data_IF_584813079495
#
_entry.id   IF_584813079495
#
_cell.length_a   1.000
_cell.length_b   1.000
_cell.length_c   1.000
_cell.angle_alpha   90.00
_cell.angle_beta   90.00
_cell.angle_gamma   90.00
#
_symmetry.space_group_name_H-M   'P 1'
#
loop_
_entity.id
_entity.type
_entity.pdbx_description
1 polymer ?
#
# COMPACT_ATOMS: atom_id res chain seq x y z
N UNK A 1 19.33 -14.44 -22.85
CA UNK A 1 18.11 -12.95 -22.66
C UNK A 1 17.51 -13.29 -21.32
N UNK A 2 16.72 -14.18 -21.31
CA UNK A 2 15.69 -13.86 -20.35
C UNK A 2 16.25 -13.87 -18.05
N UNK A 3 17.37 -14.22 -18.27
CA UNK A 3 17.92 -14.00 -17.58
C UNK A 3 18.74 -12.65 -17.02
N UNK A 4 19.24 -12.17 -18.27
CA UNK A 4 19.34 -10.66 -18.06
C UNK A 4 18.18 -9.98 -17.79
N UNK A 5 17.26 -10.34 -18.07
CA UNK A 5 15.89 -9.51 -18.50
C UNK A 5 15.20 -9.58 -16.69
N UNK A 6 15.32 -10.71 -16.59
CA UNK A 6 15.08 -10.82 -14.89
C UNK A 6 15.99 -10.10 -13.55
N UNK A 7 17.16 -9.90 -14.17
CA UNK A 7 18.10 -9.17 -13.28
C UNK A 7 18.23 -7.53 -13.38
N UNK A 8 17.59 -7.31 -14.98
CA UNK A 8 17.58 -5.53 -14.82
C UNK A 8 16.08 -5.35 -14.40
N UNK A 9 15.52 -6.17 -14.06
CA UNK A 9 13.70 -5.65 -13.46
C UNK A 9 14.13 -5.88 -11.85
N UNK A 10 15.10 -7.30 -11.61
CA UNK A 10 15.40 -6.90 -10.04
C UNK A 10 15.91 -5.67 -9.89
N UNK A 11 17.02 -5.21 -10.06
CA UNK A 11 17.83 -3.67 -10.06
C UNK A 11 16.63 -2.77 -10.76
N UNK A 12 16.16 -2.55 -11.38
CA UNK A 12 15.01 -1.41 -11.35
C UNK A 12 13.70 -1.36 -10.05
N UNK A 13 13.96 -2.54 -9.55
CA UNK A 13 12.68 -2.97 -8.03
C UNK A 13 13.46 -1.80 -7.15
N UNK A 14 14.74 -2.51 -6.50
CA UNK A 14 15.70 -1.78 -5.62
C UNK A 14 15.50 -0.36 -5.92
N UNK A 15 15.85 0.30 -6.71
CA UNK A 15 15.32 1.90 -6.95
C UNK A 15 14.02 2.36 -6.13
N UNK A 16 13.20 1.41 -7.17
CA UNK A 16 11.79 2.19 -6.82
C UNK A 16 11.51 1.54 -5.38
N UNK A 17 12.13 0.85 -4.47
CA UNK A 17 11.79 0.33 -3.00
C UNK A 17 12.87 1.46 -2.48
N UNK A 18 13.64 1.99 -2.65
CA UNK A 18 14.31 3.05 -1.80
C UNK A 18 13.64 4.64 -2.25
N UNK A 19 13.56 4.64 -3.30
CA UNK A 19 12.38 5.87 -3.67
C UNK A 19 11.18 5.63 -2.98
N UNK A 20 10.46 4.69 -2.42
CA UNK A 20 9.09 4.56 -1.95
C UNK A 20 9.38 4.24 -0.15
N UNK A 21 10.69 4.20 0.05
CA UNK A 21 11.19 4.11 1.18
C UNK A 21 11.31 6.05 1.85
N UNK A 22 11.96 6.58 1.09
CA UNK A 22 12.05 7.79 1.27
C UNK A 22 10.86 8.55 0.78
N UNK A 23 9.74 8.56 0.11
CA UNK A 23 8.79 9.11 -0.34
C UNK A 23 7.52 8.97 0.85
N UNK A 24 7.73 7.71 1.76
CA UNK A 24 6.78 7.84 2.65
C UNK A 24 7.39 8.05 4.00
N UNK A 25 8.80 8.63 3.59
CA UNK A 25 9.46 9.33 4.86
C UNK A 25 9.04 10.99 4.85
N UNK A 26 8.85 11.54 3.68
CA UNK A 26 8.37 12.59 3.41
C UNK A 26 7.22 12.72 3.60
N UNK A 27 6.38 11.93 3.60
CA UNK A 27 4.79 11.75 3.56
C UNK A 27 4.09 11.21 5.46
N UNK A 28 5.18 11.35 5.97
CA UNK A 28 5.18 10.25 7.29
C UNK A 28 4.36 10.83 8.44
N UNK A 29 4.48 12.08 8.28
CA UNK A 29 3.25 12.89 9.14
C UNK A 29 1.83 12.92 8.94
N UNK A 30 1.41 12.94 7.53
CA UNK A 30 0.11 12.82 6.99
C UNK A 30 0.03 11.48 6.83
N UNK A 31 1.11 10.73 6.81
CA UNK A 31 0.19 9.16 7.54
C UNK A 31 -0.17 9.00 8.55
N UNK A 32 0.64 9.57 9.63
CA UNK A 32 -0.10 9.52 10.59
C UNK A 32 -0.88 10.12 11.46
N UNK A 33 -1.28 11.44 10.57
CA UNK A 33 -2.55 12.14 11.17
C UNK A 33 -3.60 11.55 10.47
N UNK A 34 -3.94 11.06 9.56
CA UNK A 34 -4.91 10.45 8.74
C UNK A 34 -5.12 9.16 9.39
N UNK A 35 -4.51 8.27 10.41
CA UNK A 35 -4.61 6.93 10.75
C UNK A 35 -5.26 7.05 12.22
N UNK A 36 -4.56 8.43 12.88
CA UNK A 36 -4.86 8.92 14.38
C UNK A 36 -6.24 9.68 13.89
N UNK A 37 -6.35 10.36 13.07
CA UNK A 37 -7.75 10.52 13.07
C UNK A 37 -8.72 9.77 12.97
N UNK A 38 -8.80 9.09 11.81
CA UNK A 38 -9.22 7.39 11.52
C UNK A 38 -9.25 6.58 12.95
N UNK A 39 -9.11 6.33 13.80
CA UNK A 39 -8.89 5.33 14.81
C UNK A 39 -10.14 6.33 15.88
N UNK A 40 -9.66 8.09 16.00
CA UNK A 40 -10.39 8.67 16.45
C UNK A 40 -11.81 8.60 16.32
N UNK A 41 -12.32 8.22 15.56
CA UNK A 41 -13.67 8.28 15.65
C UNK A 41 -14.51 7.26 15.92
N UNK A 42 -13.41 6.20 17.00
CA UNK A 42 -13.75 5.01 17.88
C UNK A 42 -14.03 3.75 16.60
N UNK A 43 -13.67 4.40 15.56
CA UNK A 43 -13.36 2.77 14.50
C UNK A 43 -12.19 2.09 15.01
N UNK A 44 -12.32 1.01 15.47
CA UNK A 44 -10.76 -0.15 15.88
C UNK A 44 -10.70 -0.42 14.25
N UNK A 45 -9.41 0.26 14.25
CA UNK A 45 -8.63 -1.01 12.63
C UNK A 45 -8.59 -2.76 13.72
N UNK A 46 -8.83 -3.09 12.77
CA UNK A 46 -8.99 -4.63 13.09
C UNK A 46 -7.63 -5.03 13.44
N UNK A 47 -7.52 -5.50 14.22
CA UNK A 47 -6.32 -6.13 15.00
C UNK A 47 -4.94 -6.01 14.42
N UNK A 48 -5.13 -6.90 13.27
CA UNK A 48 -4.05 -6.94 11.81
C UNK A 48 -3.86 -5.20 11.43
N UNK A 49 -4.72 -4.32 11.26
CA UNK A 49 -4.25 -3.62 10.65
C UNK A 49 -4.20 -2.04 11.77
N UNK A 50 -3.83 -2.57 12.70
CA UNK A 50 -3.52 -1.89 14.18
C UNK A 50 -1.89 -2.29 14.64
N UNK A 51 -1.66 -3.34 14.24
CA UNK A 51 -0.27 -3.85 13.79
C UNK A 51 0.51 -3.47 13.28
N UNK A 52 0.01 -3.14 12.22
CA UNK A 52 0.11 -2.70 10.37
C UNK A 52 0.77 -1.35 10.68
N UNK A 53 -0.03 -0.62 11.26
CA UNK A 53 0.35 0.94 11.90
C UNK A 53 1.54 1.15 12.40
N UNK A 54 1.57 0.25 13.58
CA UNK A 54 2.90 -0.02 14.41
C UNK A 54 4.13 -0.20 13.61
N UNK A 55 3.50 -0.73 12.60
CA UNK A 55 5.28 -1.00 11.80
C UNK A 55 6.01 0.02 11.30
N UNK A 56 5.24 1.21 11.13
CA UNK A 56 5.96 2.13 10.13
C UNK A 56 5.91 2.07 9.05
N UNK A 57 7.12 1.97 7.92
CA UNK A 57 6.84 1.88 6.31
C UNK A 57 6.75 0.49 6.10
N UNK A 58 7.07 -0.62 6.81
CA UNK A 58 6.52 -2.29 6.66
C UNK A 58 5.16 -2.61 6.83
N UNK A 59 4.27 -1.77 7.65
CA UNK A 59 3.05 -2.32 7.38
C UNK A 59 2.28 -0.73 6.77
N UNK A 60 2.97 0.27 5.77
CA UNK A 60 1.64 1.42 6.02
C UNK A 60 1.33 0.79 4.49
N UNK A 61 1.69 -0.08 3.52
CA UNK A 61 1.29 -0.79 2.75
C UNK A 61 0.02 -0.67 2.59
N UNK A 62 -0.38 -2.02 3.72
CA UNK A 62 -1.44 -2.48 3.91
C UNK A 62 -2.57 -1.42 4.37
N UNK A 63 -2.35 -0.47 5.37
CA UNK A 63 -3.06 0.72 5.75
C UNK A 63 -3.63 1.41 4.51
N UNK A 64 -2.65 1.69 3.75
CA UNK A 64 -2.65 2.85 1.94
C UNK A 64 -3.09 1.69 1.24
N UNK A 65 -3.55 0.88 0.80
CA UNK A 65 -4.59 -0.20 0.66
C UNK A 65 -5.61 -0.11 0.53
N UNK A 66 -6.03 -0.30 2.03
CA UNK A 66 -7.59 -0.10 2.81
C UNK A 66 -7.74 1.46 2.76
N UNK A 67 -7.33 2.52 2.97
CA UNK A 67 -7.49 3.86 2.65
C UNK A 67 -8.14 3.89 1.52
N UNK A 68 -7.49 3.14 0.38
CA UNK A 68 -6.94 3.59 -1.19
C UNK A 68 -8.66 3.41 -1.45
N UNK A 69 -8.82 1.58 -1.11
CA UNK A 69 -10.20 1.09 -1.14
C UNK A 69 -11.42 2.19 -0.64
N UNK A 70 -11.27 2.73 0.27
CA UNK A 70 -12.12 3.34 1.02
C UNK A 70 -12.44 5.12 0.26
N UNK A 71 -11.70 5.51 -0.46
CA UNK A 71 -11.43 6.81 -1.15
C UNK A 71 -12.27 6.10 -2.35
N UNK A 72 -12.35 5.20 -2.94
CA UNK A 72 -12.64 4.98 -3.88
C UNK A 72 -14.05 3.94 -3.75
N UNK A 73 -14.84 4.20 -2.99
CA UNK A 73 -15.57 3.31 -2.57
C UNK A 73 -15.83 2.27 -2.65
N UNK A 74 -14.97 1.95 -2.75
CA UNK A 74 -15.04 0.13 -2.76
C UNK A 74 -15.64 -0.98 -1.80
N UNK A 75 -16.01 -1.44 -1.74
CA UNK A 75 -17.24 -2.65 -1.36
C UNK A 75 -16.35 -3.24 -0.19
N UNK A 76 -16.22 -3.06 0.75
CA UNK A 76 -15.04 -3.52 1.90
C UNK A 76 -15.91 -4.90 2.96
N UNK A 77 -15.53 -6.12 2.70
CA UNK A 77 -16.27 -7.25 4.14
C UNK A 77 -15.65 -7.34 5.05
N UNK A 78 -16.22 -6.71 6.21
CA UNK A 78 -15.37 -7.42 7.54
C UNK A 78 -15.61 -8.68 8.12
N UNK A 79 -16.43 -8.91 7.13
CA UNK A 79 -17.41 -10.84 7.70
C UNK A 79 -17.77 -11.19 6.74
N UNK A 80 -18.34 -12.41 6.92
CA UNK A 80 -19.08 -13.39 5.82
C UNK A 80 -20.00 -12.37 4.99
N UNK A 81 -20.82 -11.83 5.92
CA UNK A 81 -21.80 -11.48 5.59
C UNK A 81 -22.24 -9.79 6.18
N UNK A 82 -20.90 -8.99 6.76
CA UNK A 82 -20.75 -7.92 7.12
C UNK A 82 -19.95 -7.08 6.22
N UNK A 83 -21.09 -5.72 5.74
CA UNK A 83 -20.07 -5.09 4.97
C UNK A 83 -19.91 -3.79 5.78
N UNK A 84 -18.81 -3.31 5.18
CA UNK A 84 -18.22 -2.07 6.11
C UNK A 84 -19.13 -0.57 6.43
N UNK A 85 -19.62 0.07 7.44
CA UNK A 85 -20.30 0.92 7.27
C UNK A 85 -19.89 2.12 6.23
N UNK A 86 -20.87 3.09 5.73
CA UNK A 86 -21.10 4.18 5.12
C UNK A 86 -19.71 5.06 5.53
N UNK A 87 -20.01 5.19 6.89
CA UNK A 87 -19.45 6.54 7.70
C UNK A 87 -17.64 6.57 7.41
N UNK A 88 -17.10 4.90 7.78
CA UNK A 88 -15.38 4.83 6.68
C UNK A 88 -15.31 5.54 5.35
N UNK A 89 -16.11 4.87 4.90
CA UNK A 89 -16.04 5.54 3.43
C UNK A 89 -16.46 7.55 3.40
N UNK A 90 -17.30 8.42 3.98
CA UNK A 90 -17.75 9.42 3.92
C UNK A 90 -16.54 10.55 4.99
N UNK A 91 -16.14 9.75 6.13
CA UNK A 91 -14.82 10.60 6.69
C UNK A 91 -13.79 10.80 5.64
N UNK A 92 -13.19 9.44 5.65
CA UNK A 92 -12.32 9.40 4.51
C UNK A 92 -12.25 10.61 3.38
N UNK A 93 -13.28 10.29 2.62
CA UNK A 93 -13.57 11.21 1.62
C UNK A 93 -14.17 12.44 1.96
N UNK A 94 -13.93 13.24 2.78
CA UNK A 94 -14.27 14.08 3.23
C UNK A 94 -12.72 15.48 3.64
N UNK A 95 -11.50 14.04 4.18
CA UNK A 95 -10.26 14.78 4.20
C UNK A 95 -9.73 15.65 2.64
N UNK A 96 -9.06 16.94 3.13
CA UNK A 96 -8.80 17.51 1.66
C UNK A 96 -8.00 16.51 0.84
N UNK A 97 -8.56 16.62 -0.63
CA UNK A 97 -7.93 15.73 -1.85
C UNK A 97 -6.46 16.09 -1.73
N UNK A 98 -5.92 17.54 -1.40
CA UNK A 98 -4.67 17.80 -0.95
C UNK A 98 -4.01 16.46 -0.38
N UNK A 99 -4.50 16.46 0.91
CA UNK A 99 -4.00 15.39 1.78
C UNK A 99 -3.77 13.73 1.47
N UNK A 100 -4.87 13.62 0.85
CA UNK A 100 -5.28 11.93 0.20
C UNK A 100 -4.42 11.44 -1.17
N UNK A 101 -3.87 12.54 -1.83
CA UNK A 101 -3.48 12.35 -2.89
C UNK A 101 -2.24 11.75 -3.13
N UNK A 102 -1.39 12.11 -1.95
CA UNK A 102 0.10 11.62 -1.58
C UNK A 102 -0.25 9.48 -1.50
N UNK A 103 -1.34 9.03 -0.76
CA UNK A 103 -1.79 8.45 -0.35
C UNK A 103 -1.87 7.11 -1.57
N UNK A 104 -2.55 7.58 -2.69
CA UNK A 104 -2.58 6.90 -3.63
C UNK A 104 -1.53 6.73 -4.59
N UNK A 105 -0.73 7.33 -4.74
CA UNK A 105 0.57 7.56 -5.19
C UNK A 105 1.32 6.61 -4.55
N UNK A 106 1.65 6.50 -3.22
CA UNK A 106 2.46 5.93 -2.60
C UNK A 106 1.97 4.30 -2.97
N UNK A 107 0.57 3.93 -2.97
CA UNK A 107 -0.15 2.91 -2.89
C UNK A 107 0.48 2.50 -4.43
N UNK A 108 0.68 3.27 -5.29
CA UNK A 108 0.58 2.71 -6.62
C UNK A 108 2.00 2.67 -6.98
N UNK A 109 2.91 3.41 -6.59
CA UNK A 109 4.41 3.11 -6.58
C UNK A 109 5.31 1.74 -5.74
N UNK A 110 4.02 1.89 -4.84
CA UNK A 110 4.45 0.07 -4.00
C UNK A 110 4.11 -1.54 -4.47
N UNK A 111 2.69 -1.29 -5.35
CA UNK A 111 2.32 -2.06 -5.90
C UNK A 111 3.00 -2.31 -7.65
N UNK A 112 3.55 -0.93 -8.17
CA UNK A 112 4.48 -1.51 -9.17
C UNK A 112 5.76 -2.14 -8.86
N UNK A 113 6.40 -1.58 -7.62
CA UNK A 113 7.60 -2.26 -6.92
C UNK A 113 7.08 -3.70 -6.30
N UNK A 114 6.08 -3.94 -6.35
CA UNK A 114 5.49 -5.59 -6.31
C UNK A 114 5.59 -6.14 -7.24
N UNK A 115 4.70 -5.39 -8.31
CA UNK A 115 4.34 -6.48 -9.80
C UNK A 115 6.24 -6.51 -10.58
N UNK A 116 6.77 -5.81 -10.27
CA UNK A 116 8.23 -5.87 -10.90
C UNK A 116 9.20 -7.20 -10.41
N UNK A 117 9.33 -7.08 -8.73
CA UNK A 117 10.32 -8.20 -8.07
C UNK A 117 9.47 -9.17 -8.14
N UNK A 118 7.85 -9.51 -8.53
CA UNK A 118 7.46 -10.67 -8.59
C UNK A 118 7.81 -11.41 -10.32
N UNK A 119 7.57 -10.09 -11.33
CA UNK A 119 8.15 -10.50 -12.65
C UNK A 119 9.26 -10.87 -12.91
N UNK A 120 10.25 -10.23 -11.87
CA UNK A 120 11.30 -10.01 -12.05
C UNK A 120 11.76 -11.65 -11.51
N UNK A 121 11.55 -12.49 -10.53
CA UNK A 121 11.58 -13.32 -9.92
C UNK A 121 11.40 -14.70 -10.76
N UNK A 122 9.82 -14.25 -11.28
CA UNK A 122 9.63 -15.73 -12.33
C UNK A 122 10.23 -15.67 -13.69
N UNK A 123 10.83 -14.42 -14.24
CA UNK A 123 11.83 -14.48 -15.62
C UNK A 123 12.77 -15.21 -15.58
N UNK A 124 13.65 -14.99 -14.32
CA UNK A 124 14.84 -15.49 -13.27
C UNK A 124 14.48 -17.07 -13.35
N UNK A 125 13.78 -17.35 -12.75
CA UNK A 125 13.42 -18.78 -12.61
C UNK A 125 12.93 -19.42 -13.51
N UNK A 126 12.50 -19.15 -14.48
CA UNK A 126 12.03 -20.01 -15.77
C UNK A 126 13.47 -19.29 -16.55
N UNK A 127 14.02 -18.73 -16.74
CA UNK A 127 15.59 -18.80 -17.23
C UNK A 127 16.41 -20.05 -16.74
N UNK A 128 16.37 -20.05 -15.36
CA UNK A 128 17.35 -20.79 -14.77
C UNK A 128 16.85 -22.56 -14.93
N UNK A 129 15.36 -22.84 -15.33
CA UNK A 129 14.85 -24.26 -15.47
C UNK A 129 15.33 -24.56 -16.98
N UNK A 130 15.49 -23.14 -18.12
CA UNK A 130 15.62 -23.61 -19.00
C UNK A 130 17.27 -23.17 -19.63
N UNK A 131 18.20 -23.02 -18.82
CA UNK A 131 19.55 -22.85 -19.35
C UNK A 131 20.40 -24.38 -18.47
#
# INVERSE_FOLDING_TARGET
MLMTVGAVMFFISTFIIIFSVIYFGLNKRKYESVVKQYQSQGWPLNPSYQFFSNLGYFGSFFITAHFKKLLAGTPIKTGKRVWLPKAHYEFLQSLPGVETRWLIHYYYINFVWMLLIVISMLVGGVAEITA
#
